data_IF_206325845845
#
_entry.id   IF_206325845845
#
_cell.length_a   1.000
_cell.length_b   1.000
_cell.length_c   1.000
_cell.angle_alpha   90.00
_cell.angle_beta   90.00
_cell.angle_gamma   90.00
#
_symmetry.space_group_name_H-M   'P 1'
#
loop_
_entity.id
_entity.type
_entity.pdbx_description
1 polymer ?
#
# COMPACT_ATOMS: atom_id res chain seq x y z
N UNK A 1 48.42 19.17 -1.65
CA UNK A 1 46.82 18.31 -2.10
C UNK A 1 46.69 17.31 -0.77
N UNK A 2 45.14 17.54 -0.55
CA UNK A 2 44.26 16.89 0.43
C UNK A 2 43.60 15.92 0.15
N UNK A 3 44.18 14.71 0.63
CA UNK A 3 43.76 13.02 0.29
C UNK A 3 42.31 13.06 0.99
N UNK A 4 41.01 13.21 -0.71
CA UNK A 4 39.60 12.71 -0.70
C UNK A 4 39.47 11.28 0.15
N UNK A 5 39.27 10.98 1.24
CA UNK A 5 39.17 10.03 1.87
C UNK A 5 37.44 9.55 1.54
N UNK A 6 37.27 8.93 0.78
CA UNK A 6 35.83 8.35 -0.03
C UNK A 6 35.45 8.02 1.95
N UNK A 7 34.54 8.33 1.42
CA UNK A 7 33.15 8.41 2.83
C UNK A 7 32.18 6.75 2.36
N UNK A 8 32.47 6.11 2.24
CA UNK A 8 31.73 4.74 2.18
C UNK A 8 30.99 4.80 3.38
N UNK A 9 29.34 5.03 2.54
CA UNK A 9 28.20 4.65 4.10
C UNK A 9 28.49 3.50 3.80
N UNK A 10 28.72 3.33 5.39
CA UNK A 10 28.81 2.22 5.80
C UNK A 10 27.00 1.54 5.92
N UNK A 11 27.15 0.46 4.38
CA UNK A 11 26.15 -0.62 4.02
C UNK A 11 25.55 -1.32 5.35
N UNK A 12 24.78 -1.33 6.37
CA UNK A 12 24.14 -2.20 7.07
C UNK A 12 23.24 -2.90 6.60
N UNK A 13 23.99 -3.94 5.65
CA UNK A 13 23.04 -5.48 5.53
C UNK A 13 22.99 -5.77 6.94
N UNK A 14 21.68 -5.91 6.14
CA UNK A 14 20.30 -6.64 7.36
C UNK A 14 20.84 -8.03 7.74
N UNK A 15 20.85 -8.00 9.28
CA UNK A 15 21.04 -8.92 9.78
C UNK A 15 20.25 -9.92 10.26
N UNK A 16 19.90 -10.96 9.79
CA UNK A 16 18.48 -12.01 10.20
C UNK A 16 18.08 -11.43 11.56
N UNK A 17 16.80 -11.40 12.22
CA UNK A 17 16.72 -10.71 13.05
C UNK A 17 15.90 -9.29 13.24
N UNK A 18 15.91 -8.18 12.43
CA UNK A 18 15.23 -7.05 12.15
C UNK A 18 14.01 -7.46 11.55
N UNK A 19 12.97 -7.93 12.54
CA UNK A 19 11.47 -8.28 11.98
C UNK A 19 10.90 -6.95 11.64
N UNK A 20 10.69 -6.57 10.33
CA UNK A 20 9.76 -5.05 9.99
C UNK A 20 8.46 -5.51 10.05
N UNK A 21 7.90 -5.82 10.98
CA UNK A 21 6.45 -5.86 11.34
C UNK A 21 6.26 -4.51 10.81
N UNK A 22 5.12 -4.59 9.91
CA UNK A 22 4.29 -3.83 9.16
C UNK A 22 2.99 -3.96 10.38
N UNK A 23 2.88 -2.84 11.26
CA UNK A 23 1.79 -2.90 12.05
C UNK A 23 1.02 -1.54 11.54
N UNK A 24 -0.49 -1.99 11.78
CA UNK A 24 -1.61 -0.94 11.48
C UNK A 24 -2.66 -1.49 12.61
N UNK A 25 -3.02 -0.45 12.53
CA UNK A 25 -4.68 -0.38 13.72
C UNK A 25 -5.98 -0.29 12.74
N UNK A 26 -6.82 -0.63 12.44
CA UNK A 26 -8.04 -0.34 12.20
C UNK A 26 -8.33 0.67 12.40
N UNK A 27 -9.17 1.42 11.47
CA UNK A 27 -10.09 2.31 11.77
C UNK A 27 -11.30 2.42 12.69
N UNK A 28 -11.58 2.30 13.73
CA UNK A 28 -12.62 2.78 14.62
C UNK A 28 -13.60 3.85 14.67
N UNK A 29 -13.49 4.88 13.75
CA UNK A 29 -14.38 5.43 14.14
C UNK A 29 -15.71 5.25 12.85
N UNK A 30 -15.83 4.57 12.76
CA UNK A 30 -17.17 3.76 12.02
C UNK A 30 -16.91 2.10 11.83
N UNK A 31 -18.14 1.84 11.14
CA UNK A 31 -17.67 -0.06 10.73
C UNK A 31 -17.42 0.02 9.12
N UNK A 32 -15.96 -0.28 9.30
CA UNK A 32 -15.49 -1.27 8.43
C UNK A 32 -15.94 -2.29 8.21
N UNK A 33 -16.30 -2.69 6.71
CA UNK A 33 -16.71 -3.68 6.60
C UNK A 33 -15.86 -5.02 6.99
N UNK A 34 -15.87 -5.85 7.38
CA UNK A 34 -14.65 -7.26 7.92
C UNK A 34 -14.07 -7.33 6.73
N UNK A 35 -15.21 -7.36 5.50
CA UNK A 35 -13.73 -8.18 4.24
C UNK A 35 -12.95 -7.18 3.69
N UNK A 36 -13.07 -5.53 3.82
CA UNK A 36 -12.55 -4.91 3.41
C UNK A 36 -11.41 -4.33 4.48
N UNK A 37 -11.33 -4.63 5.71
CA UNK A 37 -9.90 -5.02 6.65
C UNK A 37 -9.13 -6.20 6.03
N UNK A 38 -9.75 -7.46 6.14
CA UNK A 38 -8.81 -8.73 5.94
C UNK A 38 -8.37 -8.38 4.43
N UNK A 39 -8.91 -7.99 3.61
CA UNK A 39 -8.42 -7.36 1.83
C UNK A 39 -7.00 -6.44 2.23
N UNK A 40 -7.57 -5.30 3.00
CA UNK A 40 -6.73 -4.20 2.76
C UNK A 40 -5.01 -4.54 4.01
N UNK A 41 -5.90 -6.22 4.71
CA UNK A 41 -4.76 -6.41 5.84
C UNK A 41 -3.48 -7.56 4.49
N UNK A 42 -4.07 -8.19 3.91
CA UNK A 42 -3.23 -9.14 2.78
C UNK A 42 -2.99 -7.80 1.76
N UNK A 43 -3.29 -7.28 1.53
CA UNK A 43 -2.43 -6.11 0.45
C UNK A 43 -1.39 -5.43 1.08
N UNK A 44 -1.70 -4.64 2.14
CA UNK A 44 -0.59 -3.96 2.80
C UNK A 44 0.34 -4.84 3.25
N UNK A 45 0.41 -6.28 4.08
CA UNK A 45 1.14 -6.41 4.70
C UNK A 45 2.13 -7.29 3.95
N UNK A 46 1.53 -7.52 2.59
CA UNK A 46 2.13 -8.21 1.08
C UNK A 46 2.99 -7.13 0.58
N UNK A 47 2.44 -5.98 0.29
CA UNK A 47 3.42 -4.76 -0.19
C UNK A 47 4.84 -4.98 0.39
N UNK A 48 4.77 -4.82 2.29
CA UNK A 48 5.60 -4.27 2.43
C UNK A 48 6.67 -5.71 3.16
N UNK A 49 6.21 -6.90 2.85
CA UNK A 49 6.71 -8.25 3.06
C UNK A 49 8.02 -7.83 1.18
N UNK A 50 7.35 -7.49 0.03
CA UNK A 50 7.48 -7.55 -1.04
C UNK A 50 8.33 -6.74 -1.26
N UNK A 51 8.36 -5.89 -0.41
CA UNK A 51 9.10 -4.14 -0.18
C UNK A 51 10.70 -5.02 0.33
N UNK A 52 10.40 -5.59 1.65
CA UNK A 52 11.91 -5.61 1.88
C UNK A 52 12.37 -6.78 1.52
N UNK A 53 11.32 -7.69 0.86
CA UNK A 53 12.46 -8.96 0.01
C UNK A 53 13.49 -8.61 -1.50
N UNK A 54 12.63 -7.08 -1.55
CA UNK A 54 13.80 -6.53 -2.62
C UNK A 54 15.09 -5.89 -2.26
N UNK A 55 14.94 -6.14 -0.84
CA UNK A 55 16.28 -4.71 0.13
C UNK A 55 17.53 -5.32 -0.31
N UNK A 56 18.14 -6.84 -0.97
CA UNK A 56 18.84 -7.33 -1.62
C UNK A 56 19.52 -6.75 -2.78
N UNK A 57 18.62 -6.38 -3.53
CA UNK A 57 18.43 -5.55 -4.73
C UNK A 57 18.73 -4.05 -5.15
N UNK A 58 18.52 -3.44 -3.86
CA UNK A 58 17.98 -2.05 -3.69
C UNK A 58 19.18 -0.66 -4.38
N UNK A 59 20.40 -1.31 -4.77
CA UNK A 59 21.09 -0.51 -5.99
C UNK A 59 20.99 -0.98 -7.48
N UNK A 60 20.32 -1.88 -7.75
CA UNK A 60 19.63 -2.49 -9.11
C UNK A 60 18.60 -2.70 -9.31
N UNK A 61 18.01 -1.43 -9.88
CA UNK A 61 16.26 -1.34 -10.27
C UNK A 61 16.17 -1.78 -11.01
N UNK A 62 16.85 -2.46 -12.74
CA UNK A 62 16.57 -3.51 -12.88
C UNK A 62 15.95 -4.58 -12.76
N UNK A 63 17.07 -5.44 -11.83
CA UNK A 63 16.79 -6.79 -10.86
C UNK A 63 15.44 -6.38 -10.60
N UNK A 64 15.38 -5.56 -9.22
CA UNK A 64 13.73 -5.13 -8.71
C UNK A 64 12.83 -5.40 -9.77
N UNK A 65 12.73 -4.54 -11.20
CA UNK A 65 11.71 -4.58 -11.61
C UNK A 65 11.40 -5.76 -12.47
N UNK A 66 12.65 -6.56 -12.68
CA UNK A 66 12.31 -7.80 -13.13
C UNK A 66 11.65 -9.03 -12.45
N UNK A 67 12.39 -8.59 -10.75
CA UNK A 67 11.50 -9.75 -10.00
C UNK A 67 10.21 -9.49 -9.27
N UNK A 68 10.00 -8.29 -9.82
CA UNK A 68 8.47 -7.74 -9.86
C UNK A 68 7.57 -7.79 -10.99
N UNK A 69 8.40 -7.80 -12.34
CA UNK A 69 7.69 -8.50 -13.37
C UNK A 69 7.18 -10.00 -13.47
N UNK A 70 7.91 -10.69 -13.16
CA UNK A 70 7.68 -12.24 -12.77
C UNK A 70 6.93 -12.61 -12.03
N UNK A 71 6.17 -12.05 -11.03
CA UNK A 71 4.69 -11.49 -10.61
C UNK A 71 5.01 -12.80 -9.13
N UNK A 72 5.76 -13.51 -9.44
CA UNK A 72 6.05 -15.17 -8.25
C UNK A 72 6.20 -14.58 -7.10
N UNK A 73 7.31 -13.11 -6.76
CA UNK A 73 7.34 -12.63 -5.28
C UNK A 73 6.29 -12.29 -4.52
N UNK A 74 5.52 -11.17 -5.31
CA UNK A 74 4.02 -10.84 -4.93
C UNK A 74 3.11 -12.13 -4.73
N UNK A 75 2.99 -13.35 -5.62
CA UNK A 75 1.55 -13.71 -5.50
C UNK A 75 1.68 -14.76 -4.08
N UNK A 76 3.37 -15.08 -3.51
CA UNK A 76 3.98 -16.20 -3.06
C UNK A 76 3.59 -14.51 -1.24
N UNK A 77 3.41 -13.56 -1.44
CA UNK A 77 3.62 -12.42 -0.73
C UNK A 77 1.84 -12.54 -0.21
N UNK A 78 1.02 -12.42 -1.30
CA UNK A 78 -0.39 -12.25 -1.23
C UNK A 78 -0.90 -13.78 -0.66
N UNK A 79 -0.23 -14.92 -1.36
CA UNK A 79 -0.84 -16.15 -0.49
C UNK A 79 -0.79 -16.48 0.75
N UNK A 80 0.79 -15.29 1.51
CA UNK A 80 1.34 -16.05 2.51
C UNK A 80 -0.24 -15.25 3.63
N UNK A 81 -0.31 -14.14 3.68
CA UNK A 81 -0.94 -13.33 4.06
C UNK A 81 -2.84 -13.58 3.76
N UNK A 82 -3.00 -14.25 2.64
CA UNK A 82 -4.63 -15.04 2.66
C UNK A 82 -4.72 -16.17 3.75
N UNK A 83 -3.57 -16.68 3.98
CA UNK A 83 -3.40 -17.81 4.66
C UNK A 83 -3.72 -16.90 6.61
N UNK A 84 -2.66 -16.13 6.84
CA UNK A 84 -2.26 -15.12 7.64
C UNK A 84 -3.51 -14.59 8.30
N UNK A 85 -4.43 -13.95 7.20
CA UNK A 85 -5.76 -13.65 8.17
C UNK A 85 -7.10 -13.83 8.09
N UNK A 86 -6.80 -15.49 7.17
CA UNK A 86 -7.87 -16.53 7.06
C UNK A 86 -8.58 -16.01 6.13
N UNK A 87 -8.29 -14.96 5.09
CA UNK A 87 -8.69 -14.50 4.03
C UNK A 87 -8.77 -15.33 2.48
N UNK A 88 -9.50 -15.48 1.71
CA UNK A 88 -9.61 -15.85 0.09
C UNK A 88 -10.67 -15.07 -0.82
N UNK A 89 -9.67 -14.56 -1.80
CA UNK A 89 -10.49 -14.19 -3.07
C UNK A 89 -11.24 -15.13 -3.16
N UNK A 90 -12.77 -14.45 -3.88
CA UNK A 90 -13.58 -15.33 -4.35
C UNK A 90 -13.36 -15.71 -5.64
N UNK A 91 -13.39 -14.45 -6.43
CA UNK A 91 -12.73 -13.84 -7.31
C UNK A 91 -11.59 -13.77 -7.91
N UNK A 92 -10.97 -14.54 -9.13
CA UNK A 92 -9.43 -14.32 -9.51
C UNK A 92 -9.60 -12.97 -10.08
N UNK A 93 -10.30 -12.61 -10.71
CA UNK A 93 -10.08 -10.69 -11.30
C UNK A 93 -9.98 -10.05 -9.88
N UNK A 94 -10.55 -9.86 -8.59
CA UNK A 94 -10.18 -8.99 -7.52
C UNK A 94 -8.61 -9.51 -6.90
N UNK A 95 -8.41 -11.08 -7.11
CA UNK A 95 -7.06 -11.16 -6.82
C UNK A 95 -5.78 -10.38 -7.65
N UNK A 96 -6.36 -10.66 -8.83
CA UNK A 96 -5.51 -9.93 -10.14
C UNK A 96 -5.06 -8.68 -9.60
N UNK A 97 -6.47 -7.84 -9.49
CA UNK A 97 -6.66 -6.16 -8.87
C UNK A 97 -5.60 -5.82 -8.01
N UNK A 98 -5.74 -6.77 -6.74
CA UNK A 98 -4.91 -6.63 -5.70
C UNK A 98 -3.10 -6.91 -6.20
N UNK A 99 -2.86 -7.40 -6.73
CA UNK A 99 -1.28 -8.00 -7.19
C UNK A 99 -1.31 -7.21 -8.05
N UNK A 100 -1.92 -6.15 -8.91
CA UNK A 100 -1.77 -4.98 -9.57
C UNK A 100 -1.46 -3.79 -8.74
N UNK A 101 -2.16 -3.97 -7.55
CA UNK A 101 -1.76 -2.65 -6.99
C UNK A 101 -0.52 -2.41 -5.87
N UNK A 102 -0.33 -4.34 -5.77
CA UNK A 102 0.66 -4.14 -4.79
C UNK A 102 2.44 -3.79 -5.66
N UNK A 103 2.04 -4.53 -7.28
CA UNK A 103 2.93 -4.31 -7.66
C UNK A 103 3.34 -2.45 -8.47
N UNK A 104 1.94 -1.52 -8.34
CA UNK A 104 2.08 -0.52 -8.32
C UNK A 104 2.79 0.23 -7.47
N UNK A 105 2.46 -0.18 -6.11
CA UNK A 105 2.89 0.33 -4.80
C UNK A 105 4.99 0.15 -5.22
N UNK A 106 5.05 -1.02 -5.30
CA UNK A 106 6.72 -1.38 -5.40
C UNK A 106 7.04 -0.11 -6.51
N UNK A 107 6.79 0.05 -7.47
CA UNK A 107 7.18 0.67 -8.48
C UNK A 107 7.40 2.01 -8.48
N UNK A 108 6.11 2.87 -7.62
CA UNK A 108 6.13 4.19 -7.16
C UNK A 108 6.82 3.95 -6.12
N UNK A 109 7.34 3.62 -5.19
CA UNK A 109 8.51 3.79 -4.34
C UNK A 109 9.93 3.68 -4.45
N UNK A 110 10.44 3.06 -5.73
CA UNK A 110 11.51 2.88 -6.89
C UNK A 110 11.64 4.12 -7.76
N UNK A 111 10.53 4.56 -7.80
CA UNK A 111 10.96 5.89 -8.82
C UNK A 111 11.12 7.05 -8.05
N UNK A 112 10.96 7.01 -7.06
CA UNK A 112 11.40 8.17 -5.76
C UNK A 112 12.86 8.03 -5.36
N UNK A 113 13.38 6.75 -4.79
CA UNK A 113 14.30 6.41 -4.38
C UNK A 113 14.91 5.37 -4.09
N UNK A 114 16.58 4.86 -4.29
CA UNK A 114 17.05 3.59 -4.11
C UNK A 114 16.14 2.81 -3.05
N UNK A 115 15.95 1.56 -2.78
CA UNK A 115 15.98 0.98 -1.81
C UNK A 115 16.83 0.69 -0.49
N UNK A 116 16.62 1.37 0.29
CA UNK A 116 17.47 1.48 2.01
C UNK A 116 16.24 0.88 2.66
N UNK A 117 16.70 0.35 3.96
CA UNK A 117 16.17 -0.01 4.74
C UNK A 117 15.49 1.42 5.47
N UNK A 118 16.19 2.66 5.69
CA UNK A 118 15.71 3.54 5.91
C UNK A 118 14.53 3.71 5.34
N UNK A 119 14.84 4.11 3.69
CA UNK A 119 13.71 4.33 2.52
C UNK A 119 12.72 3.48 2.88
N UNK A 120 12.60 2.21 3.05
CA UNK A 120 11.47 1.30 3.58
C UNK A 120 10.67 1.49 4.74
N UNK A 121 11.48 2.04 5.76
CA UNK A 121 10.66 2.20 6.81
C UNK A 121 9.74 3.57 6.90
N UNK A 122 10.09 4.60 5.73
CA UNK A 122 9.57 5.72 5.56
C UNK A 122 8.55 5.32 4.52
N UNK A 123 8.85 4.63 3.53
CA UNK A 123 7.33 4.01 2.25
C UNK A 123 6.42 3.27 3.71
N UNK A 124 6.74 2.60 4.33
CA UNK A 124 5.51 2.00 5.73
C UNK A 124 4.59 3.03 6.22
N UNK A 125 5.31 3.95 6.28
CA UNK A 125 3.99 5.11 6.73
C UNK A 125 3.63 5.80 5.71
N UNK A 126 3.71 5.65 3.91
CA UNK A 126 3.06 6.34 3.34
C UNK A 126 1.92 5.00 2.94
N UNK A 127 2.12 3.76 3.62
CA UNK A 127 1.11 2.25 3.12
C UNK A 127 0.50 2.70 4.37
N UNK A 128 0.92 3.20 5.57
CA UNK A 128 -0.19 2.90 6.87
C UNK A 128 -1.05 4.14 6.09
N UNK A 129 -0.68 5.30 5.74
CA UNK A 129 -1.27 6.71 5.78
C UNK A 129 -2.66 5.77 3.99
N UNK A 130 -2.16 5.80 3.37
CA UNK A 130 -2.62 4.79 2.17
C UNK A 130 -4.09 3.71 2.78
N UNK A 131 -3.57 2.89 4.05
CA UNK A 131 -4.77 1.70 4.20
C UNK A 131 -5.63 2.25 4.97
N UNK A 132 -5.13 3.86 5.75
CA UNK A 132 -6.27 4.35 6.69
C UNK A 132 -7.29 5.22 5.96
N UNK A 133 -6.64 6.20 4.59
CA UNK A 133 -7.61 6.46 3.79
C UNK A 133 -8.30 5.56 3.37
N UNK A 134 -8.14 4.21 2.48
CA UNK A 134 -9.19 3.13 1.84
C UNK A 134 -10.32 3.32 2.85
N UNK A 135 -10.09 2.33 4.30
CA UNK A 135 -10.36 2.00 4.98
C UNK A 135 -11.86 3.43 5.44
N UNK A 136 -11.17 5.03 5.79
CA UNK A 136 -12.33 5.74 6.14
C UNK A 136 -12.95 6.12 4.62
N UNK A 137 -12.64 6.54 3.48
CA UNK A 137 -13.29 6.46 2.50
C UNK A 137 -14.09 4.72 2.05
N UNK A 138 -14.18 3.91 2.50
CA UNK A 138 -15.02 2.51 2.38
C UNK A 138 -15.79 3.17 3.30
N UNK A 139 -16.13 3.55 4.25
CA UNK A 139 -17.22 4.02 5.67
C UNK A 139 -18.20 5.18 4.80
N UNK A 140 -17.59 5.81 4.42
CA UNK A 140 -17.98 7.14 3.80
C UNK A 140 -18.50 6.89 2.29
N UNK A 141 -18.28 5.51 1.41
CA UNK A 141 -18.60 5.07 0.46
C UNK A 141 -20.12 4.26 0.76
N UNK A 142 -19.72 3.48 1.99
CA UNK A 142 -21.11 2.41 2.58
C UNK A 142 -22.31 3.80 2.69
N UNK A 143 -21.83 4.26 3.42
CA UNK A 143 -23.17 5.34 3.71
C UNK A 143 -23.69 6.27 2.59
N UNK A 144 -23.50 6.01 1.23
CA UNK A 144 -23.82 6.62 0.05
C UNK A 144 -25.30 5.63 -0.64
N UNK A 145 -25.99 6.71 -0.69
CA UNK A 145 -27.76 5.84 -0.84
C UNK A 145 -27.64 5.49 -2.50
N UNK A 146 -26.84 5.53 -2.97
CA UNK A 146 -27.23 5.62 -4.62
C UNK A 146 -25.90 5.09 -5.21
N UNK A 147 -25.91 4.48 -6.85
CA UNK A 147 -24.33 4.11 -7.22
C UNK A 147 -24.23 5.61 -7.64
N UNK A 148 -24.89 6.49 -7.63
CA UNK A 148 -24.52 7.74 -8.24
C UNK A 148 -22.99 8.07 -7.57
N UNK A 149 -23.77 8.43 -6.04
CA UNK A 149 -23.35 9.12 -5.25
C UNK A 149 -21.51 8.38 -4.76
N UNK A 150 -22.17 7.34 -4.62
CA UNK A 150 -20.97 5.82 -4.44
C UNK A 150 -19.77 6.65 -5.51
N UNK A 151 -20.48 6.91 -6.65
CA UNK A 151 -18.98 6.88 -7.80
C UNK A 151 -18.26 8.20 -7.33
N UNK A 152 -19.44 8.82 -6.99
CA UNK A 152 -18.42 10.32 -7.01
C UNK A 152 -17.79 10.63 -5.61
N UNK A 153 -18.02 9.81 -4.64
CA UNK A 153 -17.95 9.87 -3.50
C UNK A 153 -15.92 9.33 -3.62
N UNK A 154 -16.16 8.02 -4.41
CA UNK A 154 -14.84 7.70 -4.68
C UNK A 154 -13.55 8.43 -5.73
N UNK A 155 -13.76 9.61 -6.38
CA UNK A 155 -13.51 10.40 -6.53
C UNK A 155 -13.63 11.85 -6.32
N UNK A 156 -13.58 12.00 -4.94
CA UNK A 156 -13.50 12.95 -3.72
C UNK A 156 -12.25 13.51 -3.47
N UNK A 157 -11.48 14.01 -4.23
CA UNK A 157 -10.18 14.20 -3.78
C UNK A 157 -9.81 15.65 -2.98
N UNK A 158 -10.71 16.11 -2.79
CA UNK A 158 -10.88 17.12 -1.35
C UNK A 158 -11.06 16.86 -0.08
N UNK A 159 -11.81 15.88 -0.04
CA UNK A 159 -12.39 14.95 1.11
C UNK A 159 -10.86 13.78 1.21
N UNK A 160 -10.21 13.19 -0.12
CA UNK A 160 -9.26 12.59 0.28
C UNK A 160 -7.41 13.42 0.48
N UNK A 161 -7.68 14.50 0.63
CA UNK A 161 -6.81 15.43 0.54
C UNK A 161 -6.41 15.37 2.48
N UNK A 162 -7.89 16.07 2.49
CA UNK A 162 -8.46 16.96 4.41
C UNK A 162 -8.14 15.00 5.38
N UNK A 163 -8.55 13.89 4.60
CA UNK A 163 -7.94 13.21 5.51
C UNK A 163 -6.69 12.50 5.74
N UNK A 164 -5.60 12.45 4.49
CA UNK A 164 -4.21 12.42 4.17
C UNK A 164 -4.25 13.60 5.47
N UNK A 165 -4.69 15.11 5.48
CA UNK A 165 -3.64 15.98 5.87
C UNK A 165 -4.01 15.51 7.44
N UNK A 166 -4.75 15.51 8.15
CA UNK A 166 -4.94 14.95 9.34
C UNK A 166 -4.36 14.26 10.11
N UNK A 167 -3.92 12.59 9.23
CA UNK A 167 -2.99 11.81 9.50
C UNK A 167 -1.56 11.75 9.25
N UNK A 168 -0.79 12.79 8.40
CA UNK A 168 -0.11 13.64 8.35
C UNK A 168 0.06 14.33 9.69
N UNK A 169 -0.31 15.27 10.43
CA UNK A 169 -0.23 15.46 11.38
C UNK A 169 -0.20 15.25 12.33
N UNK A 170 -1.55 13.70 12.44
CA UNK A 170 -1.56 12.95 13.70
C UNK A 170 0.15 11.69 13.61
N UNK A 171 0.82 12.00 12.66
CA UNK A 171 2.09 10.86 12.66
C UNK A 171 3.22 11.91 12.60
N UNK A 172 2.90 13.21 12.44
CA UNK A 172 3.84 13.95 12.61
C UNK A 172 4.88 13.96 11.37
N UNK A 173 4.56 13.38 10.04
CA UNK A 173 4.78 13.23 8.77
C UNK A 173 4.29 14.18 7.81
N UNK A 174 5.11 14.27 6.77
CA UNK A 174 5.27 15.59 5.84
C UNK A 174 5.44 14.59 4.46
N UNK A 175 4.27 14.25 3.80
CA UNK A 175 4.62 13.99 2.01
C UNK A 175 4.48 14.90 1.43
N UNK A 176 5.12 14.51 0.19
CA UNK A 176 5.16 15.39 -0.79
C UNK A 176 4.20 15.64 -1.40
N UNK A 177 4.09 16.38 -2.45
CA UNK A 177 2.47 16.43 -3.39
C UNK A 177 2.42 15.37 -4.79
N UNK A 178 3.85 14.92 -4.41
CA UNK A 178 3.85 13.92 -6.08
C UNK A 178 3.41 12.51 -5.03
N UNK A 179 3.84 12.17 -3.53
CA UNK A 179 3.34 11.21 -2.85
C UNK A 179 1.80 11.21 -2.75
N UNK A 180 1.27 11.92 -2.10
CA UNK A 180 0.09 12.47 -1.76
C UNK A 180 -1.11 12.05 -3.16
N UNK A 181 -0.50 12.23 -4.10
CA UNK A 181 -1.19 12.56 -5.87
C UNK A 181 -1.51 10.91 -5.93
N UNK A 182 -0.32 10.61 -5.41
CA UNK A 182 -0.30 8.30 -5.77
C UNK A 182 -0.90 7.55 -4.61
N UNK A 183 -1.04 7.98 -3.57
CA UNK A 183 -1.96 7.67 -2.56
C UNK A 183 -3.65 7.68 -2.86
N UNK A 184 -3.99 9.17 -3.27
CA UNK A 184 -5.21 9.57 -3.98
C UNK A 184 -5.62 8.30 -5.42
N UNK A 185 -4.56 8.32 -5.85
CA UNK A 185 -4.63 7.63 -7.02
C UNK A 185 -4.91 6.24 -6.55
N UNK A 186 -4.32 5.77 -5.61
CA UNK A 186 -4.53 4.59 -5.07
C UNK A 186 -5.79 3.80 -4.49
N UNK A 187 -6.28 5.20 -3.62
CA UNK A 187 -7.62 4.71 -3.04
C UNK A 187 -8.57 4.63 -4.34
N UNK A 188 -8.32 5.54 -5.11
CA UNK A 188 -9.42 5.51 -6.21
C UNK A 188 -9.58 4.14 -6.47
N UNK A 189 -8.81 3.77 -6.83
CA UNK A 189 -8.37 2.69 -7.95
C UNK A 189 -9.23 1.95 -6.49
N UNK A 190 -8.88 1.50 -5.67
CA UNK A 190 -9.55 0.62 -4.60
C UNK A 190 -10.64 0.66 -4.45
N UNK A 191 -11.25 2.27 -4.17
CA UNK A 191 -12.80 2.14 -3.99
C UNK A 191 -13.90 1.81 -5.29
N UNK A 192 -13.00 1.92 -6.55
CA UNK A 192 -13.86 1.63 -7.93
C UNK A 192 -14.15 0.64 -7.85
N UNK A 193 -13.02 -0.52 -7.53
CA UNK A 193 -13.09 -1.66 -7.34
C UNK A 193 -13.71 -2.55 -6.05
N UNK A 194 -14.16 -2.17 -5.09
CA UNK A 194 -15.09 -2.09 -4.23
C UNK A 194 -16.33 -2.13 -4.57
N UNK A 195 -16.40 -0.97 -5.51
CA UNK A 195 -18.11 -0.76 -5.95
C UNK A 195 -18.16 -1.28 -7.37
N UNK A 196 -17.19 -2.37 -7.82
CA UNK A 196 -17.45 -3.03 -8.74
C UNK A 196 -18.06 -4.56 -8.30
N UNK A 197 -17.47 -5.47 -7.48
CA UNK A 197 -17.55 -6.52 -6.84
C UNK A 197 -19.08 -6.26 -6.08
N UNK A 198 -19.28 -5.29 -5.43
CA UNK A 198 -21.04 -5.29 -5.28
C UNK A 198 -22.02 -4.98 -6.13
N UNK A 199 -21.82 -4.68 -7.21
CA UNK A 199 -22.28 -5.16 -8.33
C UNK A 199 -22.60 -6.23 -9.04
N UNK A 200 -21.69 -6.77 -8.56
CA UNK A 200 -22.33 -8.37 -9.14
C UNK A 200 -22.26 -9.41 -8.04
N UNK A 201 -22.63 -8.90 -6.58
CA UNK A 201 -23.20 -9.59 -5.57
C UNK A 201 -24.30 -9.37 -5.48
N UNK A 202 -25.43 -9.13 -6.30
CA UNK A 202 -26.82 -8.76 -5.79
C UNK A 202 -28.30 -9.44 -7.00
N UNK A 203 -27.35 -11.01 -7.59
CA UNK A 203 -28.02 -12.09 -8.01
C UNK A 203 -28.65 -12.71 -7.65
#
# INVERSE_FOLDING_TARGET
MKNAKSRVEDIETATEGDECEYKYDHYNCGLVREEVKKLLDVEFHASVDVLHSLLPFGHDKNRILYEIGQTDLVLRGVSKYEDKYSFRFIDEDDRERCVSRIKARIFSALYFECLTKHYCKKVQNYFWIEERLEEEMSVKLDGQKSNLYQKKMCRNEDLMKTIIGVHEEGRGIKLSEDIINYIIRMAKMFLFDLLKSKTFSTF
#
